data_IF_592749873189
#
_entry.id   IF_592749873189
#
_cell.length_a   1.000
_cell.length_b   1.000
_cell.length_c   1.000
_cell.angle_alpha   90.00
_cell.angle_beta   90.00
_cell.angle_gamma   90.00
#
_symmetry.space_group_name_H-M   'P 1'
#
loop_
_entity.id
_entity.type
_entity.pdbx_description
1 polymer ?
#
# COMPACT_ATOMS: atom_id res chain seq x y z
N UNK A 1 11.87 -17.15 10.20
CA UNK A 1 12.92 -16.36 8.53
C UNK A 1 12.43 -15.24 8.57
N UNK A 2 12.64 -13.97 7.40
CA UNK A 2 12.75 -12.83 7.63
C UNK A 2 11.50 -12.67 5.62
N UNK A 3 10.69 -11.87 5.80
CA UNK A 3 9.77 -12.22 5.28
C UNK A 3 9.63 -11.02 3.88
N UNK A 4 10.64 -9.99 4.62
CA UNK A 4 11.18 -8.53 3.65
C UNK A 4 12.48 -8.58 3.88
N UNK A 5 13.23 -8.89 2.84
CA UNK A 5 15.13 -8.74 3.24
C UNK A 5 15.47 -7.60 2.41
N UNK A 6 16.39 -6.92 2.98
CA UNK A 6 16.80 -5.92 2.32
C UNK A 6 18.59 -5.63 2.39
N UNK A 7 18.91 -6.11 1.58
CA UNK A 7 20.75 -6.26 1.19
C UNK A 7 21.48 -5.16 0.52
N UNK A 8 22.36 -4.30 1.12
CA UNK A 8 23.21 -3.25 1.29
C UNK A 8 22.38 -2.49 -0.25
N UNK A 9 21.22 -1.87 0.26
CA UNK A 9 20.30 -0.94 -0.68
C UNK A 9 20.94 0.51 -0.82
N UNK A 10 21.14 1.10 -1.86
CA UNK A 10 20.84 2.24 -1.61
C UNK A 10 20.14 2.92 -2.89
N UNK A 11 20.03 4.13 -2.79
CA UNK A 11 18.94 5.22 -3.76
C UNK A 11 19.64 6.09 -4.08
N UNK A 12 20.15 6.46 -4.55
CA UNK A 12 20.34 8.06 -5.53
C UNK A 12 19.90 8.59 -6.59
N UNK A 13 19.78 10.33 -6.12
CA UNK A 13 19.15 10.71 -7.24
C UNK A 13 20.01 12.00 -7.61
N UNK A 14 20.50 11.39 -9.20
CA UNK A 14 21.70 12.22 -9.67
C UNK A 14 23.17 12.28 -8.56
N UNK A 15 23.53 12.94 -8.67
CA UNK A 15 24.96 12.80 -7.54
C UNK A 15 24.43 13.02 -5.68
N UNK A 16 23.23 13.57 -4.96
CA UNK A 16 22.55 12.45 -4.00
C UNK A 16 22.42 11.59 -3.59
N UNK A 17 23.12 11.13 -2.93
CA UNK A 17 22.98 9.50 -2.23
C UNK A 17 21.73 9.72 -1.12
N UNK A 18 20.45 9.00 -1.23
CA UNK A 18 19.54 9.12 -0.17
C UNK A 18 19.80 8.09 0.76
N UNK A 19 19.81 6.60 0.22
CA UNK A 19 20.31 5.70 1.04
C UNK A 19 21.39 5.23 1.00
N UNK A 20 21.88 5.14 1.86
CA UNK A 20 23.73 4.50 1.62
C UNK A 20 23.21 2.47 2.34
N UNK A 21 23.65 1.63 1.65
CA UNK A 21 24.10 0.80 2.17
C UNK A 21 23.12 0.29 3.58
N UNK A 22 21.51 -0.08 3.20
CA UNK A 22 20.58 -0.41 3.90
C UNK A 22 20.43 -1.86 4.12
N UNK A 23 20.56 -2.00 5.27
CA UNK A 23 20.41 -3.61 5.40
C UNK A 23 19.40 -3.83 6.48
N UNK A 24 18.10 -4.34 6.33
CA UNK A 24 17.06 -4.82 6.85
C UNK A 24 16.02 -6.25 6.62
N UNK A 25 15.89 -6.57 8.28
CA UNK A 25 15.11 -8.02 8.05
C UNK A 25 13.67 -7.81 8.58
N UNK A 26 12.66 -8.14 8.05
CA UNK A 26 11.23 -8.10 8.72
C UNK A 26 10.90 -9.14 8.82
N UNK A 27 10.10 -9.85 9.44
CA UNK A 27 9.76 -11.29 9.97
C UNK A 27 7.41 -11.19 9.32
N UNK A 28 7.37 -12.04 8.80
CA UNK A 28 6.12 -12.23 8.50
C UNK A 28 5.32 -11.67 9.71
N UNK A 29 4.15 -10.66 9.58
CA UNK A 29 3.60 -10.32 10.38
C UNK A 29 4.33 -9.32 11.27
N UNK A 30 5.76 -9.17 11.42
CA UNK A 30 6.06 -7.93 12.23
C UNK A 30 5.69 -6.48 11.65
N UNK A 31 4.97 -5.82 13.07
CA UNK A 31 4.75 -4.35 12.83
C UNK A 31 6.19 -3.29 12.87
N UNK A 32 6.53 -3.11 12.72
CA UNK A 32 7.37 -1.96 12.44
C UNK A 32 7.28 -0.51 12.45
N UNK A 33 8.35 0.53 13.18
CA UNK A 33 8.30 2.12 12.82
C UNK A 33 9.57 2.43 12.22
N UNK A 34 8.93 3.40 11.30
CA UNK A 34 10.41 4.06 10.56
C UNK A 34 10.16 5.63 11.62
N UNK A 35 11.61 5.61 11.62
CA UNK A 35 11.93 7.05 12.47
C UNK A 35 13.26 7.43 12.33
N UNK A 36 12.63 8.82 11.97
CA UNK A 36 14.02 10.18 11.48
C UNK A 36 13.38 11.53 11.10
N UNK A 37 14.33 12.33 10.93
CA UNK A 37 14.35 13.65 10.58
C UNK A 37 13.59 13.72 9.06
N UNK A 38 13.03 14.90 8.82
CA UNK A 38 12.64 15.52 7.56
C UNK A 38 13.68 14.88 6.65
N UNK A 39 13.82 14.37 5.42
CA UNK A 39 14.30 14.54 4.43
C UNK A 39 15.78 13.34 4.66
N UNK A 40 15.46 12.12 5.63
CA UNK A 40 16.33 11.63 6.18
C UNK A 40 15.83 9.96 5.38
N UNK A 41 15.40 10.06 3.75
CA UNK A 41 14.95 8.96 3.10
C UNK A 41 13.65 7.98 3.29
N UNK A 42 12.88 8.08 4.33
CA UNK A 42 11.49 7.60 4.98
C UNK A 42 11.05 7.22 3.60
N UNK A 43 10.45 8.13 2.63
CA UNK A 43 9.48 8.07 2.05
C UNK A 43 10.16 7.39 0.40
N UNK A 44 11.36 7.63 0.09
CA UNK A 44 12.43 6.99 -0.50
C UNK A 44 12.45 5.66 0.01
N UNK A 45 12.62 5.19 0.66
CA UNK A 45 12.67 3.43 1.05
C UNK A 45 10.88 2.79 1.26
N UNK A 46 9.82 3.10 1.65
CA UNK A 46 8.35 3.15 1.55
C UNK A 46 8.45 2.78 -0.55
N UNK A 47 8.66 3.61 -1.14
CA UNK A 47 8.74 3.89 -2.27
C UNK A 47 9.30 2.41 -3.07
N UNK A 48 10.33 2.10 -2.55
CA UNK A 48 11.06 1.27 -2.96
C UNK A 48 10.20 0.09 -2.35
N UNK A 49 10.07 -0.11 -1.44
CA UNK A 49 9.18 -1.03 -0.93
C UNK A 49 7.33 -1.18 -1.39
N UNK A 50 7.41 -0.39 -2.06
CA UNK A 50 6.08 -0.36 -3.18
C UNK A 50 6.11 -0.66 -4.68
N UNK A 51 7.08 -0.57 -4.98
CA UNK A 51 8.12 -1.04 -6.03
C UNK A 51 7.82 0.22 -7.29
N UNK A 52 7.50 1.23 -6.59
CA UNK A 52 7.31 2.54 -7.56
C UNK A 52 8.67 2.95 -7.48
N UNK A 53 9.75 3.01 -7.33
CA UNK A 53 11.26 2.84 -7.66
C UNK A 53 11.83 1.75 -7.69
N UNK A 54 13.10 1.78 -8.46
CA UNK A 54 14.28 0.58 -8.51
C UNK A 54 15.22 1.11 -7.49
N UNK A 55 15.52 0.46 -6.36
CA UNK A 55 17.17 0.69 -5.74
C UNK A 55 18.25 0.80 -7.07
N UNK A 56 19.16 1.96 -7.00
CA UNK A 56 20.19 2.10 -7.51
C UNK A 56 21.31 1.18 -7.25
N UNK A 57 20.88 0.06 -6.28
CA UNK A 57 21.69 -0.72 -6.19
C UNK A 57 21.15 -1.64 -4.96
N UNK A 58 22.06 -2.60 -4.79
CA UNK A 58 21.23 -3.77 -3.68
C UNK A 58 20.13 -4.89 -4.02
N UNK A 59 19.44 -5.49 -3.15
CA UNK A 59 18.22 -6.14 -3.61
C UNK A 59 17.48 -6.24 -2.35
N UNK A 60 15.84 -6.13 -3.03
CA UNK A 60 15.02 -5.81 -1.64
C UNK A 60 14.44 -7.54 -2.03
N UNK A 61 13.87 -8.52 -1.41
CA UNK A 61 13.47 -9.43 -1.50
C UNK A 61 11.79 -9.39 -0.84
N UNK A 62 10.89 -9.88 -0.95
CA UNK A 62 9.60 -10.42 -0.73
C UNK A 62 9.41 -11.87 -0.46
N UNK A 63 9.27 -12.84 0.41
CA UNK A 63 9.36 -14.01 0.80
C UNK A 63 10.70 -14.70 0.15
N UNK A 64 11.54 -14.42 -0.16
CA UNK A 64 12.53 -15.03 -0.63
C UNK A 64 12.59 -14.82 -2.12
N UNK A 65 12.07 -14.32 -3.32
CA UNK A 65 11.81 -13.14 -4.41
C UNK A 65 12.08 -11.84 -4.17
N UNK A 66 13.13 -11.76 -5.47
CA UNK A 66 13.27 -10.29 -5.96
C UNK A 66 11.69 -9.66 -6.03
N UNK A 67 11.86 -8.04 -5.43
CA UNK A 67 10.46 -7.61 -5.63
C UNK A 67 10.44 -6.92 -7.22
N UNK A 68 9.60 -6.82 -7.23
CA UNK A 68 9.24 -6.74 -8.69
C UNK A 68 9.38 -4.82 -8.91
N UNK A 69 9.81 -4.58 -10.31
CA UNK A 69 10.12 -2.94 -10.48
C UNK A 69 8.61 -2.63 -11.22
N UNK A 70 7.74 -3.08 -10.17
CA UNK A 70 6.45 -2.50 -10.63
C UNK A 70 5.59 -2.54 -9.43
N UNK A 71 4.57 -1.62 -9.11
CA UNK A 71 3.71 -1.64 -8.12
C UNK A 71 2.43 -2.62 -8.48
N UNK A 72 2.14 -3.42 -7.67
CA UNK A 72 1.32 -4.18 -7.63
C UNK A 72 0.26 -4.70 -6.52
N UNK A 73 -0.89 -5.48 -6.60
CA UNK A 73 -2.02 -4.93 -5.69
C UNK A 73 -1.29 -5.45 -4.14
N UNK A 74 -0.41 -6.56 -3.99
CA UNK A 74 -0.22 -6.99 -2.86
C UNK A 74 0.69 -5.83 -1.88
N UNK A 75 0.90 -4.61 -2.35
CA UNK A 75 1.06 -3.85 -1.43
C UNK A 75 0.57 -2.52 -1.50
N UNK A 76 0.43 -2.40 -0.02
CA UNK A 76 -0.59 -0.73 -0.40
C UNK A 76 -0.04 0.65 0.92
N UNK A 77 0.10 1.44 0.74
CA UNK A 77 0.34 2.13 1.49
C UNK A 77 -0.80 2.95 1.66
N UNK A 78 -0.77 3.88 3.12
CA UNK A 78 -2.34 4.63 3.83
C UNK A 78 -1.25 6.38 3.72
N UNK A 79 -1.94 7.20 2.63
CA UNK A 79 -0.78 8.48 3.19
C UNK A 79 -1.72 9.15 3.99
N UNK A 80 -0.92 10.35 4.47
CA UNK A 80 -1.66 11.92 5.74
C UNK A 80 -2.20 12.14 4.82
N UNK A 81 -2.91 12.54 3.66
CA UNK A 81 -3.18 13.40 3.20
C UNK A 81 -4.33 12.49 2.39
N UNK A 82 -5.95 12.83 3.28
CA UNK A 82 -7.02 11.94 2.46
C UNK A 82 -6.97 11.70 0.50
N UNK A 83 -6.79 10.60 0.42
CA UNK A 83 -6.64 9.84 -0.80
C UNK A 83 -8.00 9.12 -1.91
N UNK A 84 -8.78 9.67 -0.78
CA UNK A 84 -10.42 9.25 -0.44
C UNK A 84 -11.66 9.36 -2.08
N UNK A 85 -11.72 9.18 -3.30
CA UNK A 85 -13.12 9.62 -4.27
C UNK A 85 -14.20 10.54 -3.74
N UNK A 86 -13.77 11.70 -4.13
CA UNK A 86 -14.80 12.40 -3.09
C UNK A 86 -16.42 12.56 -4.01
N UNK A 87 -16.15 12.11 -4.78
CA UNK A 87 -17.23 11.52 -5.56
C UNK A 87 -18.33 9.75 -5.19
N UNK A 88 -17.86 9.54 -4.09
CA UNK A 88 -18.25 8.49 -3.99
C UNK A 88 -18.32 8.00 -2.34
N UNK A 89 -19.25 7.58 -1.70
CA UNK A 89 -20.18 7.36 -0.59
C UNK A 89 -18.67 6.79 0.05
N UNK A 90 -18.73 6.75 1.56
CA UNK A 90 -17.92 5.76 2.81
C UNK A 90 -17.62 4.17 1.98
N UNK A 91 -18.98 3.87 2.05
CA UNK A 91 -19.21 2.46 1.80
C UNK A 91 -18.43 2.16 0.62
N UNK A 92 -18.96 3.18 -0.70
CA UNK A 92 -18.71 2.58 -2.21
C UNK A 92 -16.97 2.91 -2.09
N UNK A 93 -16.23 3.98 -1.43
CA UNK A 93 -14.86 4.11 -1.42
C UNK A 93 -14.45 3.15 -1.31
N UNK A 94 -14.27 2.11 0.31
CA UNK A 94 -14.25 0.98 0.82
C UNK A 94 -14.77 -0.26 -0.62
N UNK A 95 -15.93 -0.58 -1.15
CA UNK A 95 -16.33 -1.79 -1.68
C UNK A 95 -14.88 -1.32 -3.17
N UNK A 96 -14.83 -0.31 -3.38
CA UNK A 96 -13.92 -0.11 -4.96
C UNK A 96 -13.01 -1.03 -4.74
N UNK A 97 -12.17 -1.08 -3.68
CA UNK A 97 -10.73 -1.85 -3.12
C UNK A 97 -10.93 -3.22 -3.31
N UNK A 98 -12.35 -3.66 -3.24
CA UNK A 98 -13.11 -5.08 -3.37
C UNK A 98 -12.63 -5.44 -5.30
N UNK A 99 -13.61 -4.66 -6.07
CA UNK A 99 -14.12 -4.35 -6.92
C UNK A 99 -12.99 -4.18 -7.92
N UNK A 100 -11.91 -3.43 -7.55
CA UNK A 100 -11.16 -3.29 -8.69
C UNK A 100 -10.03 -4.55 -9.35
N UNK A 101 -10.26 -5.34 -8.52
CA UNK A 101 -9.21 -6.96 -8.34
C UNK A 101 -9.91 -8.10 -8.94
N UNK A 102 -11.51 -7.91 -9.22
CA UNK A 102 -12.44 -8.70 -9.38
C UNK A 102 -13.16 -8.01 -10.93
N UNK A 103 -13.14 -6.96 -11.02
CA UNK A 103 -13.65 -6.65 -12.20
C UNK A 103 -12.31 -5.60 -12.70
N UNK A 104 -11.25 -6.32 -13.47
CA UNK A 104 -10.28 -4.93 -14.64
C UNK A 104 -10.76 -3.99 -15.33
N UNK A 105 -11.67 -4.63 -16.10
CA UNK A 105 -12.28 -4.26 -17.73
C UNK A 105 -13.34 -3.08 -17.07
N UNK A 106 -14.23 -3.10 -16.36
CA UNK A 106 -15.09 -2.63 -15.75
C UNK A 106 -15.27 -1.66 -14.35
N UNK A 107 -14.17 -2.17 -14.01
CA UNK A 107 -13.99 -0.87 -12.33
C UNK A 107 -15.05 -1.37 -11.26
N UNK A 108 -16.23 -2.44 -11.71
CA UNK A 108 -17.39 -2.43 -11.08
C UNK A 108 -17.55 -4.22 -11.00
N UNK A 109 -18.05 -3.99 -10.27
CA UNK A 109 -19.36 -5.53 -10.19
C UNK A 109 -20.42 -5.18 -10.38
N UNK A 110 -21.33 -6.26 -11.03
CA UNK A 110 -22.83 -6.20 -10.78
C UNK A 110 -23.42 -7.46 -10.15
N UNK A 111 -24.73 -7.24 -9.67
CA UNK A 111 -25.62 -8.28 -9.37
C UNK A 111 -25.14 -9.20 -7.92
N UNK A 112 -24.89 -9.93 -7.33
CA UNK A 112 -24.71 -10.68 -6.18
C UNK A 112 -23.39 -10.36 -6.25
N UNK A 113 -22.37 -10.26 -7.20
CA UNK A 113 -21.03 -10.18 -6.49
C UNK A 113 -21.05 -8.48 -6.26
N UNK A 114 -21.30 -7.71 -6.33
CA UNK A 114 -21.27 -6.68 -6.03
C UNK A 114 -22.19 -6.34 -4.63
N UNK A 115 -23.26 -6.89 -4.22
CA UNK A 115 -24.12 -6.76 -3.00
C UNK A 115 -22.66 -7.18 -2.43
N UNK A 116 -22.14 -8.54 -2.18
CA UNK A 116 -20.92 -9.56 -1.56
C UNK A 116 -20.00 -8.28 -0.81
N UNK A 117 -19.35 -7.34 -2.37
CA UNK A 117 -18.44 -6.88 -1.60
C UNK A 117 -18.87 -5.71 -0.59
N UNK A 118 -20.22 -5.06 -0.91
CA UNK A 118 -20.51 -4.27 -0.32
C UNK A 118 -21.20 -4.15 0.95
N UNK A 119 -21.77 -5.46 1.12
CA UNK A 119 -21.65 -6.88 2.35
C UNK A 119 -20.35 -6.26 3.41
N UNK A 120 -19.08 -6.91 2.65
CA UNK A 120 -17.79 -7.15 3.28
C UNK A 120 -17.48 -6.00 3.85
N UNK A 121 -17.49 -4.72 2.52
CA UNK A 121 -17.01 -3.63 3.19
C UNK A 121 -17.85 -2.53 4.14
N UNK A 122 -18.94 -3.19 4.01
CA UNK A 122 -19.87 -2.52 5.52
C UNK A 122 -19.40 -3.03 6.72
N UNK A 123 -19.11 -4.36 6.82
CA UNK A 123 -18.28 -4.97 8.12
C UNK A 123 -17.20 -4.71 8.15
N UNK A 124 -16.28 -4.41 6.99
CA UNK A 124 -14.83 -3.86 7.20
C UNK A 124 -15.13 -2.33 8.13
N UNK A 125 -16.18 -1.57 7.58
CA UNK A 125 -16.68 -0.01 8.22
C UNK A 125 -17.06 -0.41 9.58
N UNK A 126 -17.64 -1.59 9.99
CA UNK A 126 -17.91 -1.54 11.27
C UNK A 126 -16.85 -1.57 12.21
N UNK A 127 -16.10 -2.37 11.61
CA UNK A 127 -14.99 -2.61 12.68
C UNK A 127 -13.93 -1.71 13.08
N UNK A 128 -13.65 -0.42 12.38
CA UNK A 128 -13.34 0.44 12.37
C UNK A 128 -14.15 1.88 13.08
N UNK A 129 -15.65 1.50 13.59
CA UNK A 129 -16.52 2.39 14.29
C UNK A 129 -17.15 2.95 13.22
N UNK A 130 -17.05 3.10 11.52
CA UNK A 130 -17.81 3.89 10.41
C UNK A 130 -18.84 3.44 9.93
N UNK A 131 -20.04 2.63 10.81
CA UNK A 131 -21.14 1.83 10.34
C UNK A 131 -22.32 2.92 10.70
N UNK A 132 -21.83 3.95 11.28
CA UNK A 132 -23.03 4.58 11.00
C UNK A 132 -23.05 5.97 9.77
N UNK A 133 -21.65 6.43 9.14
CA UNK A 133 -21.09 6.92 7.84
C UNK A 133 -21.21 6.68 6.82
N UNK A 134 -22.06 5.30 6.78
CA UNK A 134 -21.89 4.22 5.32
C UNK A 134 -22.21 5.18 4.03
N UNK A 135 -23.65 5.83 4.19
CA UNK A 135 -23.77 7.02 3.10
C UNK A 135 -23.18 7.99 3.10
N UNK A 136 -22.16 8.91 4.02
CA UNK A 136 -21.98 10.25 3.74
C UNK A 136 -20.79 10.29 2.83
N UNK A 137 -20.50 11.37 1.92
CA UNK A 137 -19.41 11.52 1.23
C UNK A 137 -18.70 12.03 1.76
N UNK A 138 -16.98 12.17 1.77
CA UNK A 138 -16.25 12.80 1.71
C UNK A 138 -16.42 14.39 2.00
N UNK A 139 -16.23 15.25 2.70
CA UNK A 139 -15.95 16.70 2.88
C UNK A 139 -15.13 17.43 3.20
#
# INVERSE_FOLDING_TARGET
>A
MSFISVRNVWQQYDDQVVLEGLNLDVAEGEFCTLVGASGCGKSTFLRLLLGQETPSRGLITLDGKALRNEPDASRGVVFQRYSVFPHLSVLDNVALGLELPRSAWLGRLFGQAKSEAREHAAQLLGKVGLGHALAKYPT
#
